data_IF_086553806095
#
_entry.id   IF_086553806095
#
_cell.length_a   1.000
_cell.length_b   1.000
_cell.length_c   1.000
_cell.angle_alpha   90.00
_cell.angle_beta   90.00
_cell.angle_gamma   90.00
#
_symmetry.space_group_name_H-M   'P 1'
#
loop_
_entity.id
_entity.type
_entity.pdbx_description
1 polymer ?
#
# COMPACT_ATOMS: atom_id res chain seq x y z
N UNK A 1 10.44 -13.21 11.38
CA UNK A 1 9.89 -11.89 11.17
C UNK A 1 10.54 -10.86 12.18
N UNK A 2 10.76 -9.57 11.68
CA UNK A 2 11.29 -8.60 13.02
C UNK A 2 10.44 -8.19 13.73
N UNK A 3 8.72 -7.73 13.20
CA UNK A 3 8.10 -7.27 13.71
C UNK A 3 7.41 -8.19 14.93
N UNK A 4 7.20 -9.21 15.10
CA UNK A 4 7.67 -10.05 16.60
C UNK A 4 5.84 -10.97 16.13
N UNK A 5 5.24 -11.39 17.01
CA UNK A 5 4.11 -12.11 16.92
C UNK A 5 2.47 -11.04 17.33
N UNK A 6 2.90 -10.18 17.89
CA UNK A 6 1.82 -9.04 17.69
C UNK A 6 0.80 -9.13 16.80
N UNK A 7 1.48 -8.10 15.34
CA UNK A 7 1.21 -7.94 14.02
C UNK A 7 0.36 -9.38 13.44
N UNK A 8 0.72 -10.63 13.84
CA UNK A 8 -0.21 -11.57 13.44
C UNK A 8 -1.33 -11.65 14.11
N UNK A 9 -1.34 -11.90 15.67
CA UNK A 9 -2.23 -12.07 16.84
C UNK A 9 -3.55 -10.99 16.47
N UNK A 10 -3.28 -9.57 16.04
CA UNK A 10 -4.01 -8.60 15.94
C UNK A 10 -4.54 -8.97 14.07
N UNK A 11 -3.50 -9.56 13.36
CA UNK A 11 -4.28 -9.60 12.00
C UNK A 11 -5.71 -10.65 12.40
N UNK A 12 -5.34 -11.79 12.79
CA UNK A 12 -5.98 -12.96 13.04
C UNK A 12 -7.52 -12.37 14.34
N UNK A 13 -7.73 -11.62 15.02
CA UNK A 13 -8.44 -10.94 15.90
C UNK A 13 -9.25 -10.15 14.36
N UNK A 14 -8.81 -9.03 14.08
CA UNK A 14 -9.68 -8.82 13.03
C UNK A 14 -10.29 -9.54 11.64
N UNK A 15 -9.79 -10.85 11.39
CA UNK A 15 -9.92 -11.79 10.38
C UNK A 15 -11.19 -12.55 11.19
N UNK A 16 -11.10 -12.51 12.90
CA UNK A 16 -12.23 -13.35 13.41
C UNK A 16 -13.46 -12.75 13.39
N UNK A 17 -13.47 -11.24 13.77
CA UNK A 17 -14.54 -10.46 14.26
C UNK A 17 -14.66 -9.67 12.78
N UNK A 18 -14.02 -9.14 12.19
CA UNK A 18 -15.06 -7.81 11.11
C UNK A 18 -14.76 -8.47 9.56
N UNK A 19 -13.28 -9.68 9.31
CA UNK A 19 -13.10 -10.22 7.83
C UNK A 19 -12.73 -11.84 7.93
N UNK A 20 -14.17 -11.94 8.37
CA UNK A 20 -13.98 -13.78 8.21
C UNK A 20 -13.65 -14.20 6.91
N UNK A 21 -14.02 -13.44 5.82
CA UNK A 21 -13.03 -14.10 4.02
C UNK A 21 -11.93 -13.52 3.79
N UNK A 22 -11.41 -12.56 4.44
CA UNK A 22 -10.78 -11.89 4.25
C UNK A 22 -10.90 -9.99 4.23
N UNK A 23 -9.34 -9.34 3.51
CA UNK A 23 -9.64 -8.18 3.65
C UNK A 23 -9.89 -8.17 1.96
N UNK A 24 -11.07 -7.65 1.51
CA UNK A 24 -11.31 -7.15 0.14
C UNK A 24 -10.08 -6.50 -0.65
N UNK A 25 -9.76 -7.11 -2.09
CA UNK A 25 -8.64 -6.43 -2.92
C UNK A 25 -8.97 -4.91 -2.55
N UNK A 26 -8.21 -3.82 -2.54
CA UNK A 26 -8.22 -2.34 -2.66
C UNK A 26 -8.67 -1.84 -1.61
N UNK A 27 -9.04 -2.35 -0.39
CA UNK A 27 -9.20 -1.79 1.46
C UNK A 27 -8.30 -2.00 1.92
N UNK A 28 -8.15 -1.04 3.05
CA UNK A 28 -7.14 -1.13 3.59
C UNK A 28 -7.02 -1.49 5.18
N UNK A 29 -6.37 -2.21 6.33
CA UNK A 29 -6.60 -1.92 7.88
C UNK A 29 -5.69 -1.73 8.58
N UNK A 30 -5.19 -1.25 9.80
CA UNK A 30 -4.07 -0.79 10.56
C UNK A 30 -4.44 -2.14 11.77
N UNK A 31 -2.82 -2.07 11.72
CA UNK A 31 -2.44 -3.09 13.19
C UNK A 31 -1.50 -2.19 13.96
N UNK A 32 -1.10 -2.56 15.03
CA UNK A 32 -0.22 -2.27 15.71
C UNK A 32 1.09 -2.85 15.14
N UNK A 33 2.23 -1.97 15.03
CA UNK A 33 3.61 -2.65 14.30
C UNK A 33 4.27 -3.60 15.17
N UNK A 34 3.76 -3.80 16.29
CA UNK A 34 4.94 -4.57 17.19
C UNK A 34 6.26 -4.24 17.79
N UNK A 35 7.61 -4.56 17.20
CA UNK A 35 8.51 -4.48 17.73
C UNK A 35 9.22 -3.86 16.25
N UNK A 36 8.84 -3.06 14.84
CA UNK A 36 8.95 -2.70 13.85
C UNK A 36 9.01 -0.94 14.71
N UNK A 37 10.10 -0.32 14.04
CA UNK A 37 10.30 0.63 13.88
C UNK A 37 9.32 2.41 13.60
N UNK A 38 7.96 1.97 13.82
CA UNK A 38 6.83 3.09 13.38
C UNK A 38 6.23 1.99 14.31
N UNK A 39 4.65 3.13 14.33
CA UNK A 39 3.89 2.79 14.77
C UNK A 39 2.54 2.21 14.84
N UNK A 40 2.14 1.80 13.21
CA UNK A 40 1.45 1.08 12.32
C UNK A 40 2.24 0.42 11.15
N UNK A 41 1.54 -0.86 11.40
CA UNK A 41 1.25 -1.20 10.14
C UNK A 41 -0.17 -1.48 9.45
N UNK A 42 -0.27 -0.71 8.06
CA UNK A 42 -1.89 -0.52 7.57
C UNK A 42 -1.17 -1.67 6.08
N UNK A 43 -2.24 -2.69 6.45
CA UNK A 43 -2.62 -3.68 5.75
C UNK A 43 -3.40 -3.52 4.44
N UNK A 44 -2.99 -3.74 3.05
CA UNK A 44 -3.89 -3.87 2.17
C UNK A 44 -3.63 -4.76 1.18
N UNK A 45 -4.67 -5.20 0.72
CA UNK A 45 -4.52 -6.38 -0.59
C UNK A 45 -4.58 -5.88 -1.60
N UNK A 46 -3.67 -6.11 -2.68
CA UNK A 46 -3.40 -5.62 -3.85
C UNK A 46 -3.95 -6.11 -5.03
N UNK A 47 -4.51 -6.30 -6.12
CA UNK A 47 -4.91 -7.07 -7.31
C UNK A 47 -3.53 -8.09 -8.04
N UNK A 48 -3.90 -9.49 -7.82
CA UNK A 48 -3.58 -10.53 -8.24
C UNK A 48 -3.43 -9.73 -10.27
N UNK A 49 -2.36 -9.22 -11.02
CA UNK A 49 -2.42 -8.70 -12.11
C UNK A 49 -3.06 -9.58 -12.96
N UNK A 50 -3.37 -10.99 -13.06
CA UNK A 50 -3.64 -12.02 -14.13
C UNK A 50 -4.97 -11.95 -13.84
N UNK A 51 -6.01 -11.88 -12.92
CA UNK A 51 -6.75 -12.58 -12.43
C UNK A 51 -8.29 -11.19 -12.32
N UNK A 52 -7.28 -10.15 -11.96
CA UNK A 52 -8.35 -8.95 -11.81
C UNK A 52 -8.86 -8.36 -13.01
N UNK A 53 -10.31 -7.89 -12.74
CA UNK A 53 -11.52 -7.61 -13.34
C UNK A 53 -10.92 -5.92 -13.55
N UNK A 54 -10.63 -4.78 -12.54
CA UNK A 54 -9.85 -3.80 -12.61
C UNK A 54 -8.61 -3.75 -11.83
N UNK A 55 -7.70 -4.63 -12.45
CA UNK A 55 -5.70 -4.19 -11.91
C UNK A 55 -6.13 -2.83 -11.28
N UNK A 56 -6.07 -1.87 -12.16
CA UNK A 56 -5.73 -0.46 -11.83
C UNK A 56 -6.37 0.41 -10.67
N UNK A 57 -7.72 0.16 -10.98
CA UNK A 57 -8.68 0.82 -9.81
C UNK A 57 -8.08 0.28 -8.74
N UNK A 58 -8.33 -1.14 -8.72
CA UNK A 58 -7.83 -2.16 -7.20
C UNK A 58 -6.27 -1.28 -6.58
N UNK A 59 -5.27 -0.81 -7.31
CA UNK A 59 -4.13 -0.79 -7.32
C UNK A 59 -4.33 0.67 -6.31
N UNK A 60 -4.88 1.45 -7.59
CA UNK A 60 -4.95 3.18 -6.75
C UNK A 60 -5.83 3.28 -5.45
N UNK A 61 -6.97 1.85 -5.26
CA UNK A 61 -7.64 1.85 -4.03
C UNK A 61 -6.55 1.43 -3.12
N UNK A 62 -5.75 0.84 -3.22
CA UNK A 62 -4.82 0.32 -1.72
C UNK A 62 -4.31 1.69 -1.77
N UNK A 63 -3.37 2.36 -2.26
CA UNK A 63 -3.00 4.03 -2.33
C UNK A 63 -3.90 4.28 -1.20
N UNK A 64 -5.29 4.68 -2.10
CA UNK A 64 -5.76 5.88 -1.01
C UNK A 64 -6.70 5.03 0.14
N UNK A 65 -7.07 4.09 0.08
CA UNK A 65 -7.65 3.45 1.61
C UNK A 65 -6.23 2.83 2.12
N UNK A 66 -4.97 3.02 2.13
CA UNK A 66 -3.82 3.38 3.13
C UNK A 66 -3.84 4.78 3.38
N UNK A 67 -3.31 5.62 2.49
CA UNK A 67 -3.74 6.89 3.09
C UNK A 67 -5.28 7.41 4.04
N UNK A 68 -6.24 7.06 3.87
CA UNK A 68 -7.64 7.17 4.62
C UNK A 68 -7.10 6.69 5.83
N UNK A 69 -7.09 5.50 6.14
CA UNK A 69 -6.06 4.52 7.38
C UNK A 69 -5.80 5.41 8.02
N UNK A 70 -4.51 5.81 7.33
CA UNK A 70 -3.51 6.44 8.36
C UNK A 70 -4.19 7.56 8.91
N UNK A 71 -4.56 8.32 8.03
CA UNK A 71 -5.56 9.38 8.53
C UNK A 71 -6.48 9.27 9.94
N UNK A 72 -7.27 8.16 9.89
CA UNK A 72 -7.67 7.61 11.16
C UNK A 72 -7.35 7.25 12.16
N UNK A 73 -5.81 7.29 11.97
CA UNK A 73 -4.62 6.66 13.50
C UNK A 73 -4.06 7.70 13.41
N UNK A 74 -3.78 9.08 12.52
CA UNK A 74 -3.09 9.93 13.10
C UNK A 74 -1.80 9.85 12.54
N UNK A 75 -1.36 9.39 11.49
CA UNK A 75 -0.19 8.98 10.95
C UNK A 75 -0.07 10.05 10.15
N UNK A 76 1.34 11.04 10.30
CA UNK A 76 1.50 11.62 9.41
C UNK A 76 2.81 11.36 8.11
N UNK A 77 3.55 10.33 8.32
CA UNK A 77 3.97 9.79 7.43
C UNK A 77 4.33 8.34 7.00
N UNK A 78 4.09 8.16 6.13
CA UNK A 78 3.45 7.25 5.42
C UNK A 78 4.79 6.22 4.56
N UNK A 79 5.23 5.06 4.63
CA UNK A 79 5.86 4.15 3.75
C UNK A 79 5.43 2.96 2.85
N UNK A 80 5.32 3.28 1.39
CA UNK A 80 4.53 1.96 0.59
C UNK A 80 5.77 1.36 -0.03
N UNK A 81 5.81 0.00 -0.13
CA UNK A 81 6.68 -1.13 -1.10
C UNK A 81 5.88 -0.59 -2.61
N UNK A 82 6.55 -1.26 -3.93
CA UNK A 82 5.72 -1.52 -4.79
C UNK A 82 4.67 -2.28 -5.03
N UNK A 83 3.46 -1.89 -4.22
CA UNK A 83 2.44 -3.17 -4.12
C UNK A 83 1.85 -3.92 -5.51
N UNK A 84 1.48 -5.55 -4.92
CA UNK A 84 1.33 -6.12 -6.44
C UNK A 84 2.44 -6.64 -7.38
N UNK A 85 3.87 -5.59 -7.25
CA UNK A 85 4.95 -5.84 -8.02
C UNK A 85 5.64 -7.33 -7.81
N UNK A 86 5.19 -7.73 -6.96
CA UNK A 86 5.94 -9.28 -6.17
C UNK A 86 5.14 -10.02 -6.90
N UNK A 87 4.99 -11.42 -6.18
CA UNK A 87 3.98 -12.48 -6.68
C UNK A 87 2.76 -12.40 -7.07
N UNK A 88 2.48 -11.24 -7.19
CA UNK A 88 1.15 -10.61 -8.01
C UNK A 88 0.85 -9.89 -9.45
N UNK A 89 2.01 -10.27 -9.44
CA UNK A 89 3.02 -10.20 -11.18
C UNK A 89 2.65 -8.60 -11.38
N UNK A 90 2.15 -7.74 -11.02
CA UNK A 90 1.95 -6.22 -11.56
C UNK A 90 3.15 -5.79 -12.50
N UNK A 91 2.98 -5.38 -13.82
CA UNK A 91 3.92 -4.97 -14.58
C UNK A 91 4.55 -3.35 -13.58
N UNK A 92 6.12 -2.99 -13.48
CA UNK A 92 6.39 -2.16 -12.66
C UNK A 92 5.86 -0.49 -13.55
N UNK A 93 6.25 -1.31 -14.67
CA UNK A 93 6.17 0.16 -15.69
C UNK A 93 4.77 0.57 -15.51
N UNK A 94 3.70 -0.14 -15.41
CA UNK A 94 2.20 -0.42 -15.34
C UNK A 94 1.90 0.25 -13.98
N UNK A 95 2.20 0.42 -12.59
CA UNK A 95 1.84 0.36 -11.79
C UNK A 95 2.42 1.55 -10.54
N UNK A 96 3.68 1.84 -10.99
CA UNK A 96 4.26 3.09 -10.75
C UNK A 96 3.44 4.57 -11.21
N UNK A 97 3.13 4.21 -12.04
CA UNK A 97 1.92 5.99 -12.50
C UNK A 97 0.70 5.89 -12.20
N UNK A 98 0.23 4.38 -11.62
CA UNK A 98 -1.27 4.65 -10.97
C UNK A 98 -1.09 4.97 -9.33
N UNK A 99 0.39 4.14 -8.79
CA UNK A 99 0.19 4.29 -7.54
C UNK A 99 0.84 5.70 -6.74
N UNK A 100 1.81 6.27 -7.78
CA UNK A 100 1.86 7.93 -7.64
C UNK A 100 0.79 8.24 -7.92
N UNK A 101 0.01 8.73 -9.28
CA UNK A 101 -0.83 9.40 -9.08
C UNK A 101 -1.95 9.16 -8.29
N UNK A 102 -2.63 7.96 -7.63
CA UNK A 102 -3.39 7.48 -6.31
C UNK A 102 -2.71 8.26 -5.28
N UNK A 103 -1.86 8.44 -4.59
CA UNK A 103 -1.05 9.75 -3.83
C UNK A 103 -1.48 10.83 -4.31
N UNK A 104 -0.58 11.29 -5.63
CA UNK A 104 -0.72 12.65 -5.22
C UNK A 104 -2.21 13.29 -5.72
N UNK A 105 -3.38 12.75 -5.22
CA UNK A 105 -4.64 12.84 -6.26
C UNK A 105 -5.54 12.95 -5.01
N UNK A 106 -4.57 11.91 -4.04
CA UNK A 106 -5.50 11.82 -2.84
C UNK A 106 -5.57 13.30 -1.66
N UNK A 107 -6.55 13.32 -1.23
CA UNK A 107 -7.25 14.17 0.18
C UNK A 107 -6.52 13.92 1.13
N UNK A 108 -5.17 13.99 2.03
CA UNK A 108 -5.01 13.16 3.18
C UNK A 108 -4.35 14.24 4.59
N UNK A 109 -3.74 14.21 5.22
CA UNK A 109 -3.40 14.52 6.31
C UNK A 109 -1.82 14.30 6.25
N UNK A 110 -1.49 13.26 5.73
CA UNK A 110 -0.15 12.52 5.80
C UNK A 110 0.48 13.80 5.21
N UNK A 111 1.64 14.21 5.91
CA UNK A 111 2.42 15.26 4.95
C UNK A 111 4.01 14.53 4.29
N UNK A 112 4.16 13.53 4.41
CA UNK A 112 5.59 12.70 3.69
C UNK A 112 4.76 10.88 3.29
N UNK A 113 5.07 11.00 1.77
CA UNK A 113 5.02 9.56 1.55
C UNK A 113 6.09 9.19 1.35
N UNK A 114 6.43 7.98 1.43
CA UNK A 114 7.83 7.33 0.62
C UNK A 114 7.61 6.51 0.09
N UNK A 115 8.12 5.84 -1.20
CA UNK A 115 8.16 4.78 -2.02
C UNK A 115 9.34 3.78 -1.24
N UNK A 116 9.69 2.57 -0.67
CA UNK A 116 10.76 2.19 -0.33
C UNK A 116 10.80 1.27 -1.52
N UNK A 117 11.53 1.50 -2.30
CA UNK A 117 11.63 0.02 -3.66
C UNK A 117 12.63 -0.83 -3.18
N UNK A 118 12.78 -2.31 -3.51
CA UNK A 118 13.61 -3.04 -3.01
C UNK A 118 14.84 -3.21 -4.15
N UNK A 119 14.69 -2.96 -5.44
CA UNK A 119 15.60 -3.31 -6.26
C UNK A 119 15.76 -1.95 -7.28
N UNK A 120 16.54 -1.47 -8.28
CA UNK A 120 16.86 -1.02 -9.15
C UNK A 120 15.84 -0.48 -10.14
N UNK A 121 15.36 -1.85 -10.67
CA UNK A 121 14.42 -1.94 -11.45
C UNK A 121 13.13 -1.20 -11.42
N UNK A 122 12.61 -1.32 -10.07
CA UNK A 122 11.95 -0.84 -9.39
C UNK A 122 11.74 0.79 -9.07
N UNK A 123 13.34 0.83 -8.25
CA UNK A 123 13.69 2.69 -8.74
C UNK A 123 13.19 3.61 -9.54
N UNK A 124 13.78 3.11 -10.76
CA UNK A 124 13.87 3.13 -12.20
C UNK A 124 12.40 3.42 -12.90
N UNK A 125 11.85 2.31 -12.24
CA UNK A 125 10.44 2.98 -13.05
C UNK A 125 9.93 3.42 -12.34
N UNK A 126 9.83 3.84 -11.37
CA UNK A 126 8.73 4.93 -9.73
C UNK A 126 9.54 5.92 -10.17
N UNK A 127 10.87 6.51 -10.83
CA UNK A 127 11.84 7.39 -11.21
C UNK A 127 11.17 8.19 -12.17
N UNK A 128 10.99 7.01 -13.22
CA UNK A 128 10.35 7.87 -14.57
C UNK A 128 8.78 8.36 -14.30
N UNK A 129 7.75 7.20 -13.36
CA UNK A 129 6.82 8.03 -13.50
C UNK A 129 6.13 9.13 -12.50
N UNK A 130 7.48 9.22 -11.46
CA UNK A 130 7.89 10.25 -11.21
C UNK A 130 8.10 11.64 -12.03
N UNK A 131 9.13 11.53 -12.38
CA UNK A 131 9.20 12.33 -13.56
C UNK A 131 8.27 12.84 -15.00
N UNK A 132 7.29 11.99 -14.98
CA UNK A 132 6.14 12.14 -16.05
C UNK A 132 5.49 12.99 -15.15
N UNK A 133 4.95 12.42 -13.88
CA UNK A 133 3.86 13.17 -13.07
C UNK A 133 3.99 14.73 -12.53
N UNK A 134 5.85 14.66 -12.41
CA UNK A 134 5.82 16.81 -12.13
C UNK A 134 6.33 17.70 -13.60
N UNK A 135 5.83 16.54 -14.55
CA UNK A 135 5.66 17.46 -16.27
C UNK A 135 4.42 18.22 -16.03
N UNK A 136 2.96 17.16 -15.78
CA UNK A 136 2.22 17.63 -15.41
C UNK A 136 1.38 19.00 -15.00
#
# INVERSE_FOLDING_TARGET
>A
RRGGTAIVEECRRLRSDRYPDGLPPGQAVATAAGHLPCRWVIHTVGPVYATAEDPAGRLASCHTESLRVADEVGARTVAFPAISCGIYGYPLDEAAPIALGAVAEATTSVQEIRFVLFDEEALAAFERAAGELRRR
#
